data_IF_843578387103
#
_entry.id   IF_843578387103
#
_cell.length_a   1.000
_cell.length_b   1.000
_cell.length_c   1.000
_cell.angle_alpha   90.00
_cell.angle_beta   90.00
_cell.angle_gamma   90.00
#
_symmetry.space_group_name_H-M   'P 1'
#
loop_
_entity.id
_entity.type
_entity.pdbx_description
1 polymer ?
#
# COMPACT_ATOMS: atom_id res chain seq x y z
N UNK A 1 50.77 -1.63 4.55
CA UNK A 1 50.20 -3.01 3.89
C UNK A 1 48.75 -3.66 4.43
N UNK A 2 47.74 -2.37 3.31
CA UNK A 2 46.49 -3.05 3.47
C UNK A 2 45.61 -3.04 2.27
N UNK A 3 46.62 -2.62 1.28
CA UNK A 3 46.14 -2.40 -0.50
C UNK A 3 46.56 -3.85 -1.23
N UNK A 4 47.69 -4.58 -0.43
CA UNK A 4 48.23 -6.37 -0.99
C UNK A 4 47.35 -7.43 -0.50
N UNK A 5 46.37 -7.03 0.52
CA UNK A 5 45.36 -8.17 0.90
C UNK A 5 44.41 -8.78 0.00
N UNK A 6 43.67 -7.35 -0.34
CA UNK A 6 42.00 -7.19 -1.15
C UNK A 6 42.45 -8.19 -2.51
N UNK A 7 43.69 -8.24 -3.41
CA UNK A 7 43.96 -8.78 -4.79
C UNK A 7 43.85 -9.91 -4.23
N UNK A 8 44.58 -10.16 -3.44
CA UNK A 8 44.38 -12.50 -3.35
C UNK A 8 43.33 -12.73 -3.26
N UNK A 9 42.10 -12.02 -3.01
CA UNK A 9 40.97 -12.66 -2.54
C UNK A 9 39.99 -13.11 -3.48
N UNK A 10 40.69 -12.37 -4.64
CA UNK A 10 39.91 -12.37 -5.33
C UNK A 10 39.76 -13.54 -6.56
N UNK A 11 41.07 -13.84 -6.15
CA UNK A 11 42.00 -15.61 -7.64
C UNK A 11 41.24 -16.56 -7.10
N UNK A 12 40.36 -17.00 -6.18
CA UNK A 12 40.55 -18.86 -5.72
C UNK A 12 38.68 -18.86 -5.83
N UNK A 13 38.13 -18.49 -6.52
CA UNK A 13 36.96 -19.28 -7.26
C UNK A 13 36.28 -19.48 -8.28
N UNK A 14 37.56 -19.78 -8.79
CA UNK A 14 37.34 -20.73 -10.59
C UNK A 14 38.25 -21.77 -10.18
N UNK A 15 37.20 -22.72 -11.03
CA UNK A 15 37.86 -24.44 -11.18
C UNK A 15 37.79 -25.41 -9.28
N UNK A 16 36.39 -25.72 -9.37
CA UNK A 16 36.52 -27.42 -8.68
C UNK A 16 34.68 -27.83 -9.26
N UNK A 17 34.65 -28.42 -10.03
CA UNK A 17 33.37 -29.17 -9.66
C UNK A 17 33.86 -30.24 -11.20
N UNK A 18 34.50 -31.73 -10.49
CA UNK A 18 34.60 -32.78 -11.62
C UNK A 18 35.34 -33.51 -11.32
N UNK A 19 34.23 -34.85 -11.11
CA UNK A 19 34.83 -36.58 -11.04
C UNK A 19 35.20 -37.24 -9.67
N UNK A 20 34.92 -38.04 -9.29
CA UNK A 20 35.22 -39.11 -8.33
C UNK A 20 34.64 -39.06 -6.84
N UNK A 21 33.77 -40.24 -6.50
CA UNK A 21 33.33 -41.59 -7.51
C UNK A 21 34.38 -42.87 -6.09
N UNK A 22 33.09 -43.50 -6.02
CA UNK A 22 33.24 -44.63 -4.82
C UNK A 22 33.61 -44.57 -3.46
N UNK A 23 33.20 -45.02 -2.41
CA UNK A 23 32.21 -46.30 -1.96
C UNK A 23 32.46 -46.53 -0.51
N UNK A 24 31.68 -47.32 -0.07
CA UNK A 24 30.95 -48.25 -0.15
C UNK A 24 29.71 -48.22 1.37
N UNK A 25 28.64 -49.11 1.56
CA UNK A 25 27.61 -49.22 2.48
C UNK A 25 26.31 -50.12 2.04
N UNK A 26 25.78 -51.46 2.01
CA UNK A 26 24.81 -51.90 1.51
C UNK A 26 23.90 -52.17 3.14
N UNK A 27 22.74 -52.83 3.05
CA UNK A 27 20.90 -52.69 2.29
C UNK A 27 19.80 -52.04 2.94
N UNK A 28 19.19 -51.39 2.34
CA UNK A 28 17.40 -51.46 3.03
C UNK A 28 16.85 -51.55 1.76
N UNK A 29 15.62 -52.40 1.47
CA UNK A 29 14.07 -52.30 0.70
C UNK A 29 13.67 -51.50 0.52
N UNK A 30 12.90 -51.13 -1.01
CA UNK A 30 11.89 -50.45 -1.31
C UNK A 30 11.91 -51.06 -2.65
N UNK A 31 10.85 -51.10 -3.68
CA UNK A 31 11.05 -51.52 -5.03
C UNK A 31 10.41 -50.80 -5.68
N UNK A 32 11.22 -50.61 -7.41
CA UNK A 32 11.46 -49.43 -8.23
C UNK A 32 9.73 -49.31 -8.81
N UNK A 33 9.31 -48.12 -9.38
CA UNK A 33 8.03 -48.27 -10.65
C UNK A 33 8.15 -47.89 -11.52
N UNK A 34 8.71 -48.61 -12.42
CA UNK A 34 8.16 -48.07 -13.94
C UNK A 34 7.58 -47.27 -14.71
N UNK A 35 7.96 -45.85 -15.14
CA UNK A 35 7.42 -44.66 -15.66
C UNK A 35 7.21 -45.44 -16.91
N UNK A 36 6.35 -45.09 -17.45
CA UNK A 36 6.12 -44.96 -19.11
C UNK A 36 6.02 -43.47 -19.59
N UNK A 37 6.59 -43.41 -20.77
CA UNK A 37 6.00 -41.94 -21.19
C UNK A 37 4.21 -42.35 -21.68
N UNK A 38 3.65 -41.35 -21.65
CA UNK A 38 2.49 -40.82 -22.23
C UNK A 38 2.47 -40.05 -23.46
N UNK A 39 1.82 -40.49 -24.85
CA UNK A 39 2.07 -39.86 -25.18
C UNK A 39 0.35 -39.39 -25.57
N UNK A 40 0.63 -37.76 -26.01
CA UNK A 40 -0.24 -37.22 -25.99
C UNK A 40 -1.28 -36.99 -26.78
N UNK A 41 -2.97 -37.59 -26.94
CA UNK A 41 -3.85 -37.45 -27.94
C UNK A 41 -4.06 -36.05 -28.93
N UNK A 42 -4.31 -35.50 -29.76
CA UNK A 42 -4.55 -34.31 -30.14
C UNK A 42 -5.92 -34.12 -29.99
N UNK A 43 -6.57 -32.93 -29.95
CA UNK A 43 -7.52 -32.24 -29.03
C UNK A 43 -8.39 -32.58 -29.93
N UNK A 44 -9.37 -33.74 -30.35
CA UNK A 44 -10.53 -33.39 -30.83
C UNK A 44 -11.08 -32.70 -29.91
N UNK A 45 -12.15 -31.76 -30.45
CA UNK A 45 -13.31 -30.52 -30.49
C UNK A 45 -14.46 -31.29 -29.98
N UNK A 46 -14.75 -31.00 -28.88
CA UNK A 46 -16.53 -31.63 -28.42
C UNK A 46 -17.59 -31.87 -29.13
N UNK A 47 -18.41 -32.25 -29.84
CA UNK A 47 -19.37 -32.34 -30.37
C UNK A 47 -20.85 -31.29 -29.67
N UNK A 48 -21.44 -30.26 -29.98
CA UNK A 48 -22.43 -29.67 -29.68
C UNK A 48 -23.43 -30.77 -29.05
N UNK A 49 -23.32 -31.16 -28.23
CA UNK A 49 -24.55 -32.03 -27.33
C UNK A 49 -25.12 -31.22 -26.50
N UNK A 50 -26.39 -30.55 -27.12
CA UNK A 50 -27.23 -29.47 -26.00
C UNK A 50 -28.06 -30.00 -25.09
N UNK A 51 -27.19 -30.01 -23.71
CA UNK A 51 -27.25 -30.25 -22.70
C UNK A 51 -27.43 -28.70 -22.00
N UNK A 52 -28.62 -28.08 -21.09
CA UNK A 52 -28.62 -26.91 -21.11
C UNK A 52 -27.63 -26.22 -20.13
N UNK A 53 -26.48 -26.24 -20.42
CA UNK A 53 -25.15 -26.24 -19.38
C UNK A 53 -24.26 -25.27 -20.24
N UNK A 54 -24.55 -23.75 -19.61
CA UNK A 54 -23.36 -22.71 -19.94
C UNK A 54 -21.95 -23.39 -19.85
N UNK A 55 -21.13 -23.29 -21.01
CA UNK A 55 -19.55 -23.60 -20.70
C UNK A 55 -18.81 -22.20 -19.44
N UNK A 56 -18.11 -22.66 -19.11
CA UNK A 56 -17.21 -21.89 -17.93
C UNK A 56 -16.86 -20.53 -18.13
N UNK A 57 -16.42 -20.38 -19.64
CA UNK A 57 -15.62 -19.20 -20.23
C UNK A 57 -16.94 -18.27 -20.66
N UNK A 58 -18.02 -18.77 -20.29
CA UNK A 58 -19.48 -18.11 -21.35
C UNK A 58 -20.10 -17.42 -19.93
N UNK A 59 -19.98 -17.76 -18.89
CA UNK A 59 -20.41 -17.63 -17.65
C UNK A 59 -20.23 -16.21 -16.94
N UNK A 60 -21.18 -15.15 -15.96
CA UNK A 60 -20.61 -14.01 -15.89
C UNK A 60 -19.78 -14.47 -14.69
N UNK A 61 -18.97 -13.14 -15.17
CA UNK A 61 -18.09 -12.77 -14.27
C UNK A 61 -17.99 -11.79 -13.10
N UNK A 62 -17.98 -11.40 -12.04
CA UNK A 62 -17.96 -9.91 -11.29
C UNK A 62 -16.81 -9.79 -10.29
N UNK A 63 -15.93 -9.47 -10.52
CA UNK A 63 -14.88 -9.26 -9.78
C UNK A 63 -15.60 -7.70 -9.02
N UNK A 64 -15.30 -7.78 -7.50
CA UNK A 64 -15.82 -6.83 -6.40
C UNK A 64 -14.89 -6.02 -5.86
N UNK A 65 -15.29 -5.01 -4.77
CA UNK A 65 -14.42 -4.84 -3.84
C UNK A 65 -13.01 -4.33 -4.57
N UNK A 66 -12.19 -4.95 -4.80
CA UNK A 66 -10.81 -4.71 -5.15
C UNK A 66 -11.12 -4.58 -7.24
N UNK A 67 -10.73 -3.74 -7.44
CA UNK A 67 -10.43 -3.29 -9.28
C UNK A 67 -9.24 -4.56 -9.67
N UNK A 68 -9.57 -5.60 -10.51
CA UNK A 68 -8.25 -6.02 -11.07
C UNK A 68 -6.98 -5.25 -11.62
N UNK A 69 -5.75 -5.32 -11.51
CA UNK A 69 -5.02 -4.26 -11.49
C UNK A 69 -3.43 -4.45 -10.84
N UNK A 70 -2.43 -4.21 -11.55
CA UNK A 70 -1.12 -4.92 -10.96
C UNK A 70 -0.69 -4.12 -9.36
N UNK A 71 -0.67 -4.88 -8.62
CA UNK A 71 0.18 -4.93 -7.37
C UNK A 71 1.34 -3.85 -7.09
N UNK A 72 2.08 -3.04 -7.99
CA UNK A 72 2.93 -2.50 -8.25
C UNK A 72 2.80 -0.98 -8.71
N UNK A 73 2.14 -1.58 -9.93
CA UNK A 73 1.78 0.40 -10.81
C UNK A 73 0.35 0.93 -10.92
N UNK A 74 -0.35 0.07 -10.32
CA UNK A 74 -2.21 0.29 -10.28
C UNK A 74 -2.69 0.48 -11.60
N UNK A 75 -2.09 0.08 -12.72
CA UNK A 75 -2.51 -0.43 -13.88
C UNK A 75 -3.56 -1.41 -13.98
N UNK A 76 -4.83 -1.00 -14.62
CA UNK A 76 -5.41 -2.18 -14.87
C UNK A 76 -5.18 -3.47 -15.76
N UNK A 77 -5.64 -4.84 -15.18
CA UNK A 77 -5.72 -5.76 -15.57
C UNK A 77 -6.66 -6.28 -16.97
N UNK A 78 -6.83 -5.39 -17.55
CA UNK A 78 -7.48 -5.17 -18.76
C UNK A 78 -7.99 -6.61 -19.37
N UNK A 79 -6.63 -7.71 -18.97
CA UNK A 79 -7.46 -9.10 -19.56
C UNK A 79 -8.08 -10.02 -18.43
N UNK A 80 -8.25 -9.61 -17.43
CA UNK A 80 -9.00 -9.96 -16.49
C UNK A 80 -10.46 -9.26 -16.27
N UNK A 81 -10.26 -7.97 -16.58
CA UNK A 81 -11.59 -6.98 -17.39
C UNK A 81 -12.38 -7.42 -18.35
N UNK A 82 -11.68 -8.08 -19.12
CA UNK A 82 -12.55 -8.17 -20.46
C UNK A 82 -12.22 -9.91 -20.74
N UNK A 83 -12.10 -10.93 -19.74
CA UNK A 83 -12.40 -12.17 -19.61
C UNK A 83 -13.16 -12.67 -21.04
N UNK A 84 -14.76 -12.25 -20.52
CA UNK A 84 -15.53 -12.45 -21.46
C UNK A 84 -16.80 -11.15 -21.50
N UNK A 85 -17.75 -10.88 -22.33
CA UNK A 85 -18.82 -9.77 -22.46
C UNK A 85 -19.93 -10.02 -21.38
N UNK A 86 -19.49 -10.90 -20.71
CA UNK A 86 -20.22 -11.16 -19.09
C UNK A 86 -19.53 -10.26 -18.30
N UNK A 87 -18.46 -10.07 -17.99
CA UNK A 87 -17.44 -10.13 -17.20
C UNK A 87 -17.72 -8.10 -16.98
N UNK A 88 -17.42 -8.46 -15.55
CA UNK A 88 -17.93 -6.88 -14.85
C UNK A 88 -17.29 -7.03 -13.60
N UNK A 89 -17.17 -5.51 -13.21
CA UNK A 89 -16.74 -5.12 -11.84
C UNK A 89 -17.42 -4.02 -11.19
N UNK A 90 -17.40 -4.66 -9.61
CA UNK A 90 -18.47 -4.08 -8.80
C UNK A 90 -17.29 -3.00 -7.72
N UNK A 91 -17.44 -2.03 -7.35
CA UNK A 91 -16.57 -1.04 -6.31
C UNK A 91 -17.51 0.32 -6.14
N UNK A 92 -16.79 1.01 -5.67
CA UNK A 92 -17.35 2.31 -5.32
C UNK A 92 -16.36 3.45 -6.36
N UNK A 93 -17.10 4.69 -6.21
CA UNK A 93 -16.15 5.82 -6.50
C UNK A 93 -15.26 6.18 -5.47
N UNK A 94 -13.65 5.45 -5.82
CA UNK A 94 -12.68 6.23 -4.79
C UNK A 94 -12.01 7.32 -5.27
N UNK A 95 -12.59 7.94 -6.27
CA UNK A 95 -11.85 9.25 -6.46
C UNK A 95 -13.20 10.31 -5.52
N UNK A 96 -14.46 10.03 -5.57
CA UNK A 96 -15.25 11.25 -5.01
C UNK A 96 -15.16 10.21 -3.34
N UNK A 97 -14.46 9.35 -3.00
CA UNK A 97 -14.68 9.25 -1.43
C UNK A 97 -13.14 9.66 -1.03
N UNK A 98 -12.34 9.49 -1.93
CA UNK A 98 -11.07 10.56 -1.39
C UNK A 98 -11.16 12.14 -1.45
N UNK A 99 -11.92 13.11 -2.23
CA UNK A 99 -12.21 14.22 -2.14
C UNK A 99 -13.37 14.22 -0.71
N UNK A 100 -14.06 13.37 -0.52
CA UNK A 100 -14.50 13.72 0.84
C UNK A 100 -13.95 13.05 1.97
N UNK A 101 -12.78 12.21 1.60
CA UNK A 101 -12.17 12.63 2.71
C UNK A 101 -11.14 13.47 3.18
N UNK A 102 -11.00 14.34 2.15
CA UNK A 102 -9.26 15.41 2.33
C UNK A 102 -10.38 16.52 2.62
N UNK A 103 -11.68 16.77 1.92
CA UNK A 103 -12.62 17.78 2.58
C UNK A 103 -13.04 17.58 4.18
N UNK A 104 -13.82 16.58 4.77
CA UNK A 104 -13.32 16.11 6.19
C UNK A 104 -12.42 16.83 7.08
N UNK A 105 -11.08 16.47 6.47
CA UNK A 105 -9.78 17.14 7.20
C UNK A 105 -9.63 18.00 7.19
N UNK A 106 -10.14 18.72 5.97
CA UNK A 106 -9.73 20.21 5.42
C UNK A 106 -10.91 21.04 6.30
N UNK A 107 -12.16 20.89 6.61
CA UNK A 107 -13.43 21.37 7.41
C UNK A 107 -12.57 21.45 8.46
N UNK A 108 -12.46 20.11 8.76
CA UNK A 108 -11.94 19.97 10.75
C UNK A 108 -10.70 20.68 11.26
N UNK A 109 -9.69 20.71 10.44
CA UNK A 109 -8.46 22.16 10.54
C UNK A 109 -9.27 23.49 11.00
N UNK A 110 -10.02 23.97 9.44
CA UNK A 110 -10.29 25.38 9.92
C UNK A 110 -11.25 25.56 10.81
N UNK A 111 -12.21 24.56 11.14
CA UNK A 111 -13.42 24.54 12.44
C UNK A 111 -12.57 24.53 13.88
N UNK A 112 -11.66 24.00 14.04
CA UNK A 112 -10.84 23.38 15.24
C UNK A 112 -9.10 24.16 15.57
N UNK A 113 -9.09 25.44 14.12
CA UNK A 113 -7.75 25.48 14.80
C UNK A 113 -7.09 26.22 15.83
N UNK A 114 -7.61 26.64 16.50
CA UNK A 114 -7.85 26.59 18.04
C UNK A 114 -7.00 26.01 18.96
N UNK A 115 -5.97 25.60 18.88
CA UNK A 115 -5.19 24.44 19.87
C UNK A 115 -5.05 23.19 18.96
N UNK A 116 -4.96 23.30 17.66
CA UNK A 116 -4.99 22.15 16.96
C UNK A 116 -3.33 22.23 16.15
N UNK A 117 -2.65 23.72 16.33
CA UNK A 117 -1.39 23.99 16.42
C UNK A 117 -0.88 23.11 17.77
N UNK A 118 0.07 22.41 17.98
CA UNK A 118 0.01 21.98 19.22
C UNK A 118 1.25 22.63 19.93
N UNK A 119 2.62 22.77 18.94
CA UNK A 119 3.14 23.62 19.52
C UNK A 119 3.46 25.04 19.26
N UNK A 120 3.00 25.90 18.80
CA UNK A 120 2.47 27.19 18.22
C UNK A 120 3.76 27.32 17.18
N UNK A 121 4.04 26.62 16.08
CA UNK A 121 5.20 26.68 15.16
C UNK A 121 4.69 27.35 13.62
N UNK A 122 2.93 27.27 13.73
CA UNK A 122 2.49 27.73 12.72
C UNK A 122 2.34 26.63 11.56
N UNK A 123 2.96 25.58 11.65
CA UNK A 123 2.59 24.24 10.61
C UNK A 123 2.12 23.14 11.18
N UNK A 124 0.48 22.96 10.81
CA UNK A 124 -0.28 21.72 10.96
C UNK A 124 0.48 20.79 10.57
N UNK A 125 1.19 20.02 10.70
CA UNK A 125 1.65 18.47 10.75
C UNK A 125 0.78 17.52 10.72
N UNK A 126 1.11 16.60 9.56
CA UNK A 126 0.37 15.57 9.54
C UNK A 126 0.52 14.22 8.98
N UNK A 127 0.23 13.20 10.02
CA UNK A 127 1.10 11.98 9.00
C UNK A 127 0.03 11.10 8.63
N UNK A 128 0.60 10.16 7.54
CA UNK A 128 -0.72 9.32 6.58
C UNK A 128 -0.33 7.97 6.86
N UNK A 129 -1.01 7.19 7.15
CA UNK A 129 -0.78 5.62 7.14
C UNK A 129 -1.66 5.14 5.60
N UNK A 130 -0.68 5.05 4.71
CA UNK A 130 -0.85 4.45 3.16
C UNK A 130 -1.09 3.10 3.35
N UNK A 131 -1.79 2.65 2.98
CA UNK A 131 -2.77 1.45 1.99
C UNK A 131 -1.39 0.77 1.32
N UNK A 132 -2.16 -0.53 0.39
CA UNK A 132 -1.47 -1.05 -0.76
C UNK A 132 -1.09 -0.15 -2.00
N UNK A 133 -0.08 0.41 -1.90
CA UNK A 133 0.42 1.31 -3.01
C UNK A 133 0.10 0.67 -4.40
N UNK A 134 0.13 -0.33 -4.57
CA UNK A 134 -0.26 -0.82 -6.03
C UNK A 134 -2.66 -0.90 -6.29
N UNK A 135 -2.97 -0.61 -4.89
CA UNK A 135 -4.55 -0.58 -5.42
C UNK A 135 -4.61 1.13 -5.24
N UNK A 136 -6.08 0.63 -6.14
CA UNK A 136 -6.41 1.74 -6.67
C UNK A 136 -7.17 2.92 -5.68
N UNK A 137 -8.25 2.63 -4.73
CA UNK A 137 -8.17 3.10 -3.36
C UNK A 137 -7.62 3.49 -2.51
N UNK A 138 -6.39 3.00 -2.59
CA UNK A 138 -5.14 3.80 -1.65
C UNK A 138 -4.08 5.12 -2.12
N UNK A 139 -4.30 4.69 -3.74
CA UNK A 139 -3.63 5.93 -4.51
C UNK A 139 -4.70 6.69 -4.44
N UNK A 140 -5.64 6.38 -4.91
CA UNK A 140 -6.94 8.05 -4.42
C UNK A 140 -6.88 8.55 -3.26
N UNK A 141 -7.37 7.60 -2.37
CA UNK A 141 -7.54 8.32 -0.85
C UNK A 141 -5.93 9.03 -0.71
N UNK A 142 -5.06 8.38 -0.70
CA UNK A 142 -3.60 9.35 -1.04
C UNK A 142 -3.72 11.01 -1.64
N UNK A 143 -4.33 10.71 -2.60
CA UNK A 143 -4.27 12.32 -3.59
C UNK A 143 -5.26 12.90 -2.98
N UNK A 144 -6.63 12.57 -2.30
CA UNK A 144 -7.14 13.07 -2.38
C UNK A 144 -7.37 14.08 -1.13
N UNK A 145 -6.58 13.44 -0.08
CA UNK A 145 -5.74 13.81 0.70
C UNK A 145 -4.96 14.93 0.40
N UNK A 146 -4.02 14.67 0.23
CA UNK A 146 -3.11 15.64 -0.65
C UNK A 146 -3.57 16.83 -1.10
N UNK A 147 -4.65 16.34 -2.26
CA UNK A 147 -5.08 17.70 -2.74
C UNK A 147 -5.74 18.83 -2.11
N UNK A 148 -6.08 17.95 -1.19
CA UNK A 148 -7.95 19.20 -0.19
C UNK A 148 -6.46 20.00 0.78
N UNK A 149 -5.49 19.41 1.42
CA UNK A 149 -4.53 20.03 2.15
C UNK A 149 -3.06 20.65 1.50
N UNK A 150 -3.61 21.03 0.23
CA UNK A 150 -2.78 21.60 -0.83
C UNK A 150 -1.37 21.02 -1.08
N UNK A 151 -1.17 19.97 -0.64
CA UNK A 151 0.40 19.63 -0.32
C UNK A 151 0.83 18.53 -1.57
N UNK A 152 -0.67 18.36 -2.58
CA UNK A 152 -0.01 17.61 -3.87
C UNK A 152 0.97 18.11 -4.73
N UNK A 153 2.34 17.44 -5.21
CA UNK A 153 2.87 17.46 -5.85
C UNK A 153 2.60 16.86 -7.39
N UNK A 154 2.06 17.07 -8.55
CA UNK A 154 1.96 16.52 -10.09
C UNK A 154 3.52 16.25 -10.71
N UNK A 155 3.02 15.04 -11.44
CA UNK A 155 4.12 14.54 -12.39
C UNK A 155 3.05 13.93 -13.18
N UNK A 156 3.62 14.52 -14.86
CA UNK A 156 2.63 14.66 -15.68
C UNK A 156 1.32 13.90 -15.79
N UNK A 157 0.90 15.20 -15.12
CA UNK A 157 -0.86 15.95 -15.09
C UNK A 157 -1.54 14.89 -13.79
N UNK A 158 -0.47 13.66 -13.02
CA UNK A 158 -1.14 13.18 -12.05
C UNK A 158 -0.35 13.16 -10.48
N UNK A 159 -1.54 13.46 -9.96
CA UNK A 159 -0.65 13.55 -8.19
C UNK A 159 -0.51 12.22 -7.64
N UNK A 160 0.96 13.21 -7.20
CA UNK A 160 2.06 11.74 -6.35
C UNK A 160 1.32 11.26 -5.15
N UNK A 161 1.42 9.72 -5.56
CA UNK A 161 0.63 9.18 -4.19
C UNK A 161 1.68 7.93 -3.55
N UNK A 162 3.27 8.65 -4.04
CA UNK A 162 4.61 7.59 -3.29
C UNK A 162 4.57 8.30 -1.69
N UNK A 163 4.31 7.00 -0.67
CA UNK A 163 4.93 7.50 0.73
C UNK A 163 6.16 8.17 0.81
N UNK A 164 6.27 9.27 1.35
CA UNK A 164 7.36 10.20 1.43
C UNK A 164 8.21 9.64 2.88
N UNK A 165 7.75 8.84 3.63
CA UNK A 165 9.11 8.21 4.41
C UNK A 165 9.25 8.95 5.55
N UNK A 166 10.13 9.98 5.97
CA UNK A 166 10.14 11.46 6.44
C UNK A 166 10.72 12.54 6.06
N UNK A 167 9.45 13.58 6.57
CA UNK A 167 9.87 14.74 5.87
C UNK A 167 9.19 16.27 6.59
N UNK A 168 11.47 16.09 7.03
CA UNK A 168 11.10 16.91 8.33
C UNK A 168 11.22 18.01 8.17
N UNK A 169 11.64 18.57 7.56
CA UNK A 169 12.03 20.13 6.99
C UNK A 169 11.74 21.02 5.35
N UNK A 170 10.27 20.07 4.86
CA UNK A 170 9.39 20.31 3.88
C UNK A 170 10.14 19.76 2.78
N UNK A 171 10.75 19.29 2.17
CA UNK A 171 12.10 19.27 1.08
C UNK A 171 11.76 17.67 0.13
N UNK A 172 11.02 17.28 0.56
CA UNK A 172 10.30 15.84 -0.34
C UNK A 172 9.87 16.30 -1.73
N UNK A 173 10.34 15.17 -2.50
CA UNK A 173 10.47 15.39 -3.72
C UNK A 173 8.82 15.12 -4.61
N UNK A 174 8.01 14.16 -3.47
CA UNK A 174 6.57 13.73 -3.79
C UNK A 174 5.65 14.40 -3.33
N UNK A 175 5.83 15.42 -2.04
CA UNK A 175 4.66 16.43 -1.71
C UNK A 175 5.32 17.49 -1.55
N UNK A 176 4.53 18.76 -1.10
CA UNK A 176 5.14 20.16 -0.94
C UNK A 176 4.45 20.87 0.28
N UNK A 177 4.78 21.45 0.75
CA UNK A 177 3.98 22.65 1.57
C UNK A 177 2.50 22.77 1.51
N UNK A 178 1.68 22.45 2.02
CA UNK A 178 0.45 23.95 1.24
C UNK A 178 0.16 24.91 2.43
N UNK A 179 -0.66 25.67 2.40
CA UNK A 179 -0.65 26.80 3.18
C UNK A 179 -2.63 26.83 2.59
N UNK A 180 -2.89 27.64 4.24
CA UNK A 180 -3.91 27.57 4.61
C UNK A 180 -4.59 29.46 5.48
N UNK A 181 -5.32 30.25 4.77
CA UNK A 181 -5.58 31.31 5.89
C UNK A 181 -6.83 31.16 6.39
N UNK A 182 -6.72 31.21 7.40
CA UNK A 182 -7.73 30.69 8.27
C UNK A 182 -7.47 32.00 9.59
N UNK A 183 -8.80 33.22 9.80
CA UNK A 183 -9.31 34.20 10.53
C UNK A 183 -8.31 35.00 10.02
N UNK A 184 -7.29 35.43 8.86
CA UNK A 184 -6.43 36.13 8.81
C UNK A 184 -4.56 35.91 9.16
N UNK A 185 -4.94 34.35 9.68
CA UNK A 185 -3.49 34.02 10.04
C UNK A 185 -3.22 33.00 8.84
N UNK A 186 -1.86 32.90 8.02
CA UNK A 186 -1.73 31.63 7.50
C UNK A 186 -1.06 30.87 7.92
N UNK A 187 -1.50 29.42 8.11
CA UNK A 187 -0.90 28.20 8.12
C UNK A 187 -0.45 27.72 6.93
N UNK A 188 0.56 26.92 7.41
CA UNK A 188 1.17 26.07 6.69
C UNK A 188 0.77 24.33 6.60
N UNK A 189 0.69 23.41 5.44
CA UNK A 189 0.10 22.56 5.59
C UNK A 189 1.13 21.68 5.26
N UNK A 190 1.63 20.27 6.32
CA UNK A 190 2.63 19.92 6.09
C UNK A 190 2.54 17.95 6.26
N UNK A 191 2.96 17.17 5.28
CA UNK A 191 2.70 15.80 5.71
C UNK A 191 4.15 15.33 5.78
N UNK A 192 4.40 15.61 7.42
CA UNK A 192 5.42 15.00 7.89
C UNK A 192 6.19 14.00 7.94
N UNK A 193 5.00 12.87 7.66
CA UNK A 193 5.60 11.38 7.35
C UNK A 193 4.18 10.33 6.71
N UNK A 194 4.91 9.27 5.81
CA UNK A 194 3.91 8.63 4.95
C UNK A 194 5.19 7.29 4.75
N UNK A 195 4.13 6.17 5.38
CA UNK A 195 4.57 4.68 4.98
C UNK A 195 3.47 3.62 4.39
N UNK A 196 3.98 2.97 3.39
CA UNK A 196 3.10 1.96 3.12
C UNK A 196 3.13 1.09 4.51
N UNK A 197 1.63 0.35 5.35
CA UNK A 197 1.18 0.02 6.10
C UNK A 197 1.43 -2.01 5.95
N UNK A 198 2.62 -2.25 5.33
CA UNK A 198 3.26 -3.49 4.94
C UNK A 198 3.77 -4.57 5.66
N UNK A 199 3.59 -5.40 6.26
CA UNK A 199 4.47 -5.66 7.40
C UNK A 199 5.20 -7.43 6.48
N UNK A 200 6.32 -7.67 7.28
CA UNK A 200 7.36 -8.60 6.98
C UNK A 200 7.11 -10.12 6.26
N UNK A 201 5.94 -9.90 6.18
CA UNK A 201 5.12 -11.10 5.45
C UNK A 201 4.64 -10.85 3.86
N UNK A 202 4.27 -9.59 3.74
CA UNK A 202 4.21 -9.00 2.45
C UNK A 202 2.70 -8.85 2.63
N UNK A 203 1.83 -8.94 3.50
CA UNK A 203 0.66 -8.49 3.91
C UNK A 203 0.43 -6.33 4.10
N UNK A 204 -0.38 -5.83 3.26
CA UNK A 204 -0.70 -4.65 3.36
C UNK A 204 -1.77 -4.22 3.82
N UNK A 205 -2.36 -3.02 4.40
CA UNK A 205 -3.32 -2.39 4.95
C UNK A 205 -3.37 -3.29 6.36
N UNK A 206 -1.49 -3.56 6.98
CA UNK A 206 -1.57 -3.88 8.29
C UNK A 206 -1.78 -3.08 9.69
N UNK A 207 -2.95 -3.02 10.36
CA UNK A 207 -3.03 -2.71 11.61
C UNK A 207 -2.27 -2.62 12.72
N UNK A 208 -1.19 -3.33 12.92
CA UNK A 208 0.08 -3.50 13.66
C UNK A 208 0.80 -2.54 13.04
N UNK A 209 1.38 -2.76 12.20
CA UNK A 209 2.89 -2.10 11.48
C UNK A 209 1.98 -0.01 11.36
N UNK A 210 0.73 0.12 11.33
CA UNK A 210 0.41 1.02 11.66
C UNK A 210 0.34 2.07 13.10
N UNK A 211 0.08 1.07 14.32
CA UNK A 211 0.15 1.10 15.52
C UNK A 211 1.36 1.40 16.23
N UNK A 212 2.59 0.56 15.23
CA UNK A 212 4.32 1.09 15.56
C UNK A 212 4.56 1.88 14.36
N UNK A 213 3.96 2.31 13.55
CA UNK A 213 4.09 4.09 12.54
C UNK A 213 3.97 4.78 14.10
N UNK A 214 2.88 5.00 14.28
CA UNK A 214 2.63 5.95 15.30
C UNK A 214 3.47 6.40 16.65
N UNK A 215 4.20 5.16 16.62
CA UNK A 215 5.24 5.71 18.07
C UNK A 215 6.37 5.84 17.41
N UNK A 216 6.44 5.43 16.48
CA UNK A 216 8.05 5.84 15.56
C UNK A 216 7.67 7.22 15.78
N UNK A 217 7.13 7.41 14.53
CA UNK A 217 6.63 9.01 14.25
C UNK A 217 6.68 9.78 15.39
N UNK A 218 5.92 9.77 16.15
CA UNK A 218 6.08 11.00 17.58
C UNK A 218 6.87 10.72 18.21
N UNK A 219 7.82 9.54 18.43
CA UNK A 219 9.28 9.55 18.81
C UNK A 219 9.96 10.83 18.26
N UNK A 220 9.47 10.98 16.54
CA UNK A 220 10.62 11.61 15.86
C UNK A 220 9.88 13.03 15.75
N UNK A 221 8.66 13.37 15.84
CA UNK A 221 7.80 14.87 15.26
C UNK A 221 7.43 15.15 16.99
N UNK A 222 7.05 14.11 17.90
CA UNK A 222 6.42 14.58 18.84
C UNK A 222 5.06 15.60 19.27
N UNK A 223 5.40 16.99 19.32
CA UNK A 223 4.24 18.05 19.66
C UNK A 223 3.43 18.31 18.28
N UNK A 224 4.97 18.37 16.87
CA UNK A 224 4.74 18.49 15.65
C UNK A 224 3.08 17.65 14.99
N UNK A 225 2.86 16.47 15.60
CA UNK A 225 1.86 15.83 14.69
C UNK A 225 0.29 16.26 15.53
N UNK A 226 -0.05 16.99 14.59
CA UNK A 226 -1.82 17.96 15.00
C UNK A 226 -2.58 17.39 14.14
N UNK A 227 -2.04 16.48 13.00
CA UNK A 227 -3.48 15.11 12.48
C UNK A 227 -2.78 13.95 12.01
N UNK A 228 -3.35 12.97 12.36
CA UNK A 228 -2.82 11.59 12.07
C UNK A 228 -3.91 11.07 10.63
N UNK A 229 -3.64 10.95 9.42
CA UNK A 229 -4.71 10.47 8.47
C UNK A 229 -4.58 8.93 8.05
N UNK A 230 -5.45 8.26 7.86
CA UNK A 230 -5.52 6.88 7.02
C UNK A 230 -5.85 6.82 6.05
N UNK A 231 -5.55 5.53 5.17
CA UNK A 231 -6.67 5.52 4.13
C UNK A 231 -7.87 4.31 4.55
N UNK A 232 -7.88 4.30 5.59
CA UNK A 232 -8.82 3.14 6.19
C UNK A 232 -8.78 3.51 8.01
N UNK A 233 -9.70 2.67 8.56
CA UNK A 233 -10.33 2.55 9.99
C UNK A 233 -9.21 1.67 10.61
N UNK A 234 -9.07 0.63 9.73
CA UNK A 234 -8.80 -0.55 10.58
C UNK A 234 -7.30 -0.20 10.81
N UNK A 235 -6.50 0.40 10.62
CA UNK A 235 -5.33 1.53 10.39
C UNK A 235 -5.59 2.42 11.38
N UNK A 236 -6.31 3.32 11.01
CA UNK A 236 -6.74 4.89 11.81
C UNK A 236 -6.74 4.22 13.15
N UNK A 237 -7.76 3.44 13.73
CA UNK A 237 -8.04 3.17 15.06
C UNK A 237 -6.80 2.35 15.45
N UNK A 238 -5.86 1.36 14.60
CA UNK A 238 -4.71 1.02 15.69
C UNK A 238 -3.69 2.55 15.80
N UNK A 239 -3.78 3.29 15.19
CA UNK A 239 -2.75 4.42 15.56
C UNK A 239 -3.76 5.25 16.81
N UNK A 240 -5.21 5.30 16.76
CA UNK A 240 -5.92 6.31 17.44
C UNK A 240 -5.29 5.56 18.93
N UNK A 241 -5.51 3.95 18.84
CA UNK A 241 -5.54 3.66 19.99
C UNK A 241 -4.30 3.15 20.76
N UNK A 242 -3.46 3.25 20.23
CA UNK A 242 -1.77 3.57 19.83
C UNK A 242 -1.56 4.66 20.99
N UNK A 243 -1.12 5.97 19.98
CA UNK A 243 -1.00 6.95 20.66
C UNK A 243 -1.94 7.76 19.94
N UNK A 244 -2.67 8.26 19.10
CA UNK A 244 -3.67 9.91 19.27
C UNK A 244 -4.51 9.88 20.20
N UNK A 245 -5.23 9.01 20.75
CA UNK A 245 -5.86 9.06 21.52
C UNK A 245 -5.72 9.57 23.15
N UNK A 246 -4.53 9.46 23.56
CA UNK A 246 -4.25 9.78 24.99
C UNK A 246 -3.06 11.08 24.73
N UNK A 247 -3.22 11.65 23.28
CA UNK A 247 -2.45 12.98 23.05
C UNK A 247 -3.63 13.52 22.69
N UNK A 248 -4.42 13.57 22.42
CA UNK A 248 -5.63 14.08 21.68
C UNK A 248 -5.42 14.94 20.56
N UNK A 249 -5.05 13.55 19.47
CA UNK A 249 -4.57 14.44 18.57
C UNK A 249 -5.94 13.44 17.46
N UNK A 250 -6.56 14.46 17.04
CA UNK A 250 -7.42 13.84 15.41
C UNK A 250 -6.99 13.04 14.81
N UNK A 251 -7.77 12.22 14.50
CA UNK A 251 -7.11 10.92 13.65
C UNK A 251 -8.52 10.43 12.61
N UNK A 252 -8.40 10.51 11.32
CA UNK A 252 -8.94 10.22 10.00
C UNK A 252 -8.84 8.71 9.31
N UNK A 253 -10.06 8.12 9.73
CA UNK A 253 -9.95 6.94 8.83
C UNK A 253 -11.02 7.21 7.81
N UNK A 254 -11.23 5.55 7.25
CA UNK A 254 -12.48 5.63 5.81
C UNK A 254 -12.70 4.12 5.93
N UNK A 255 -13.77 3.81 5.67
CA UNK A 255 -14.44 2.53 5.10
C UNK A 255 -15.49 2.60 6.59
N UNK A 256 -15.82 3.55 7.59
CA UNK A 256 -17.10 3.61 8.25
C UNK A 256 -17.15 2.31 9.04
N UNK A 257 -16.21 1.69 9.23
CA UNK A 257 -16.57 0.26 10.36
C UNK A 257 -17.15 0.76 11.50
N UNK A 258 -17.42 0.01 12.80
CA UNK A 258 -18.61 -0.04 13.80
C UNK A 258 -17.77 0.53 14.43
N UNK A 259 -16.62 -0.12 15.03
CA UNK A 259 -15.69 0.44 15.94
C UNK A 259 -15.01 1.90 16.14
N UNK A 260 -14.97 3.20 14.12
CA UNK A 260 -14.63 3.90 14.34
C UNK A 260 -15.68 4.86 14.16
N UNK A 261 -17.11 4.42 14.46
CA UNK A 261 -18.39 5.63 14.99
C UNK A 261 -18.70 5.02 15.93
N UNK A 262 -18.29 4.56 16.88
CA UNK A 262 -18.60 4.00 18.04
C UNK A 262 -18.66 5.49 18.83
#
# INVERSE_FOLDING_TARGET
>A
MKKLLALLLALVMVFALAACGGTEGTPSDAPASDAPASDAPASEAPADSGDGTVANKDKPLVWFNRQPSNSTTGELDMAALTFNDNTYYVGFDANQGAELQGTMILEYIQNNIEGLDRNGDGIIGYVLAVGDIGHNDSIARTRGVRSALGTAVEVDGVIDSTPVGTNIDGTSAYVKDGELEINGTTYIVRELASQEMKNSAGATWDAATAGNAINTWSATFGDKIDVVVSNNDGMGMAMFNAWSSANSVPTFGYDANSDAVA
#
